data_IF_101018721217
#
_entry.id   IF_101018721217
#
_cell.length_a   1.000
_cell.length_b   1.000
_cell.length_c   1.000
_cell.angle_alpha   90.00
_cell.angle_beta   90.00
_cell.angle_gamma   90.00
#
_symmetry.space_group_name_H-M   'P 1'
#
loop_
_entity.id
_entity.type
_entity.pdbx_description
1 polymer ?
#
# COMPACT_ATOMS: atom_id res chain seq x y z
N UNK A 1 0.57 24.40 8.43
CA UNK A 1 -0.13 23.46 7.79
C UNK A 1 -0.87 22.63 8.75
N UNK A 2 -1.80 23.31 9.49
CA UNK A 2 -2.33 22.18 10.74
C UNK A 2 -3.47 22.30 10.83
N UNK A 3 -4.41 23.93 10.08
CA UNK A 3 -6.13 23.16 10.44
C UNK A 3 -6.62 22.22 9.93
N UNK A 4 -6.56 21.52 8.53
CA UNK A 4 -7.08 20.65 8.56
C UNK A 4 -7.05 19.35 9.18
N UNK A 5 -6.13 19.08 9.50
CA UNK A 5 -5.66 17.57 10.28
C UNK A 5 -6.15 17.70 11.51
N UNK A 6 -6.02 18.95 12.50
CA UNK A 6 -6.42 19.55 13.90
C UNK A 6 -8.04 19.21 13.83
N UNK A 7 -8.64 20.21 12.83
CA UNK A 7 -9.99 19.99 12.52
C UNK A 7 -10.74 18.47 12.40
N UNK A 8 -9.54 17.65 11.94
CA UNK A 8 -10.05 16.00 11.96
C UNK A 8 -9.35 15.53 13.31
N UNK A 9 -8.82 16.01 14.02
CA UNK A 9 -8.13 15.51 15.34
C UNK A 9 -7.44 14.12 15.08
N UNK A 10 -6.58 14.47 13.97
CA UNK A 10 -5.51 13.54 13.88
C UNK A 10 -4.37 13.68 14.01
N UNK A 11 -3.18 12.61 14.42
CA UNK A 11 -1.98 12.85 14.28
C UNK A 11 -0.91 12.07 13.23
N UNK A 12 0.12 12.30 13.03
CA UNK A 12 1.18 11.03 12.50
C UNK A 12 1.31 10.15 13.56
N UNK A 13 0.92 9.70 14.60
CA UNK A 13 1.10 9.27 15.22
C UNK A 13 -0.32 7.98 15.53
N UNK A 14 -1.38 9.02 15.03
CA UNK A 14 -2.91 8.05 15.01
C UNK A 14 -2.44 7.07 14.08
N UNK A 15 -1.72 7.40 12.75
CA UNK A 15 -1.15 6.11 11.52
C UNK A 15 -0.50 5.08 11.99
N UNK A 16 0.31 5.15 13.00
CA UNK A 16 1.49 4.77 13.48
C UNK A 16 1.70 3.02 13.13
N UNK A 17 0.59 2.21 13.30
CA UNK A 17 0.01 1.09 13.10
C UNK A 17 -0.64 1.02 11.92
N UNK A 18 -1.48 1.62 11.05
CA UNK A 18 -2.13 2.00 10.36
C UNK A 18 -2.19 0.31 8.84
N UNK A 19 -3.09 -0.33 8.94
CA UNK A 19 -3.08 -1.32 8.42
C UNK A 19 -3.34 -1.11 6.81
N UNK A 20 -3.02 -1.54 6.10
CA UNK A 20 -3.54 -1.67 4.65
C UNK A 20 -5.25 -1.86 4.65
N UNK A 21 -5.74 -1.54 3.81
CA UNK A 21 -6.83 -1.98 3.64
C UNK A 21 -7.21 -3.43 3.07
N UNK A 22 -7.95 -4.08 2.96
CA UNK A 22 -7.76 -5.90 3.23
C UNK A 22 -7.35 -5.83 0.95
N UNK A 23 -8.34 -5.48 0.35
CA UNK A 23 -8.50 -5.17 -1.18
C UNK A 23 -7.34 -4.53 -1.61
N UNK A 24 -6.32 -3.70 -0.73
CA UNK A 24 -4.92 -3.47 -1.17
C UNK A 24 -4.45 -4.81 -1.92
N UNK A 25 -4.17 -5.86 -0.97
CA UNK A 25 -3.76 -7.26 -1.45
C UNK A 25 -4.37 -7.62 -2.39
N UNK A 26 -4.98 -7.76 -2.74
CA UNK A 26 -5.37 -8.35 -4.09
C UNK A 26 -4.91 -7.30 -5.57
N UNK A 27 -5.23 -6.28 -5.13
CA UNK A 27 -4.56 -5.24 -6.25
C UNK A 27 -2.87 -5.15 -6.44
N UNK A 28 -2.09 -5.05 -5.68
CA UNK A 28 -1.03 -5.30 -4.83
C UNK A 28 -0.18 -6.68 -5.91
N UNK A 29 -0.80 -7.63 -5.96
CA UNK A 29 -0.10 -8.72 -6.17
C UNK A 29 -0.67 -8.85 -7.91
N UNK A 30 -1.62 -7.96 -8.76
CA UNK A 30 -1.67 -7.99 -9.70
C UNK A 30 -0.57 -6.70 -10.25
N UNK A 31 0.21 -5.67 -9.54
CA UNK A 31 0.84 -4.57 -10.01
C UNK A 31 2.48 -5.61 -10.54
N UNK A 32 2.85 -4.81 -11.47
CA UNK A 32 4.42 -4.87 -11.87
C UNK A 32 5.21 -5.25 -10.50
N UNK A 33 6.42 -5.67 -11.19
CA UNK A 33 7.85 -5.94 -10.09
C UNK A 33 7.55 -4.38 -9.17
N UNK A 34 8.21 -3.30 -10.40
CA UNK A 34 8.44 -2.24 -9.52
C UNK A 34 7.55 -1.01 -10.16
N UNK A 35 6.41 -0.79 -9.05
CA UNK A 35 5.26 -0.51 -9.77
C UNK A 35 5.30 1.47 -9.40
N UNK A 36 5.14 2.38 -10.16
CA UNK A 36 5.30 3.39 -9.83
C UNK A 36 3.54 4.09 -9.03
N UNK A 37 3.77 4.19 -8.14
CA UNK A 37 2.53 4.66 -6.87
C UNK A 37 2.36 6.04 -6.87
N UNK A 38 0.88 6.77 -7.44
CA UNK A 38 0.85 7.73 -6.90
C UNK A 38 -0.67 7.59 -5.79
N UNK A 39 -0.42 8.48 -4.46
CA UNK A 39 -1.58 8.08 -3.51
C UNK A 39 -1.93 9.64 -3.59
N UNK A 40 -3.47 9.43 -3.80
CA UNK A 40 -4.31 10.94 -3.64
C UNK A 40 -5.24 10.83 -2.50
N UNK A 41 -4.86 11.78 -1.79
CA UNK A 41 -5.33 12.22 -0.61
C UNK A 41 -4.53 11.21 0.46
N UNK A 42 -2.83 11.22 0.16
CA UNK A 42 -2.23 10.35 1.16
C UNK A 42 -1.87 10.97 2.48
N UNK A 43 -2.45 11.42 3.02
CA UNK A 43 -2.51 12.32 4.77
C UNK A 43 -0.83 12.42 4.70
N UNK A 44 -0.81 11.80 5.53
CA UNK A 44 0.83 11.14 6.33
C UNK A 44 1.23 10.67 5.97
N UNK A 45 1.10 9.81 4.74
CA UNK A 45 2.20 8.86 3.73
C UNK A 45 1.84 7.58 4.60
N UNK A 46 0.76 6.84 5.52
CA UNK A 46 0.46 5.85 6.12
C UNK A 46 0.43 4.44 5.28
N UNK A 47 -0.55 4.64 4.24
CA UNK A 47 -0.81 3.87 3.14
C UNK A 47 0.64 3.37 2.28
N UNK A 48 1.40 4.81 1.52
CA UNK A 48 2.50 4.57 0.96
C UNK A 48 3.61 3.46 2.20
N UNK A 49 3.81 3.98 3.39
CA UNK A 49 4.63 2.97 4.40
C UNK A 49 4.15 2.15 4.56
N UNK A 50 3.04 1.80 4.83
CA UNK A 50 2.84 0.49 5.08
C UNK A 50 2.71 -0.93 3.77
N UNK A 51 2.88 -0.19 2.52
CA UNK A 51 3.31 -0.84 1.64
C UNK A 51 4.53 -0.93 1.32
N UNK A 52 5.63 0.08 1.76
CA UNK A 52 6.66 0.08 1.83
C UNK A 52 7.34 -1.75 2.51
N UNK A 53 6.65 -1.62 4.03
CA UNK A 53 7.25 -2.43 5.26
C UNK A 53 6.30 -3.67 4.83
N UNK A 54 5.61 -3.71 4.19
CA UNK A 54 5.23 -5.66 3.64
C UNK A 54 5.86 -6.12 2.72
N UNK A 55 6.62 -5.78 2.53
CA UNK A 55 7.39 -6.59 0.67
C UNK A 55 6.25 -7.15 0.11
N UNK A 56 5.48 -6.45 -0.55
CA UNK A 56 4.27 -6.67 -1.29
C UNK A 56 5.36 -7.74 -2.63
N UNK A 57 5.14 -9.19 -2.61
CA UNK A 57 5.42 -9.93 -4.19
C UNK A 57 5.27 -9.56 -5.24
N UNK A 58 5.29 -8.51 -5.60
CA UNK A 58 4.62 -8.07 -7.44
C UNK A 58 5.18 -9.02 -8.19
N UNK A 59 4.51 -8.82 -9.43
CA UNK A 59 4.54 -9.88 -10.46
C UNK A 59 5.36 -9.18 -11.18
N UNK A 60 6.28 -10.20 -11.85
CA UNK A 60 7.68 -10.47 -12.58
C UNK A 60 6.56 -10.75 -13.98
N UNK A 61 5.74 -9.24 -14.52
CA UNK A 61 4.86 -9.38 -16.32
C UNK A 61 5.98 -9.04 -16.69
N UNK A 62 6.86 -9.52 -17.50
CA UNK A 62 7.80 -10.29 -18.61
C UNK A 62 7.62 -11.31 -19.49
N UNK A 63 6.40 -11.90 -19.20
CA UNK A 63 6.22 -13.01 -20.14
C UNK A 63 4.57 -13.06 -20.38
N UNK A 64 3.87 -13.73 -21.19
CA UNK A 64 2.40 -14.08 -20.98
C UNK A 64 2.29 -15.17 -20.62
N UNK A 65 1.32 -15.56 -19.76
CA UNK A 65 1.05 -16.96 -19.48
C UNK A 65 0.74 -16.69 -17.87
N UNK A 66 -0.99 -17.34 -17.53
CA UNK A 66 -1.38 -16.88 -16.53
C UNK A 66 -1.05 -17.59 -15.14
N UNK A 67 -0.27 -16.42 -14.61
CA UNK A 67 0.51 -17.42 -13.13
C UNK A 67 -0.84 -16.71 -12.16
N UNK A 68 -0.85 -18.32 -11.35
CA UNK A 68 -1.93 -18.03 -10.27
C UNK A 68 -1.16 -17.42 -9.43
N UNK A 69 -1.64 -15.84 -8.99
CA UNK A 69 -0.83 -15.18 -8.03
C UNK A 69 -1.21 -15.12 -6.74
N UNK A 70 -0.16 -16.32 -6.38
CA UNK A 70 -0.58 -16.70 -4.48
C UNK A 70 0.46 -15.85 -4.13
N UNK A 71 -0.22 -14.91 -3.64
CA UNK A 71 0.32 -13.72 -2.91
C UNK A 71 0.98 -14.06 -1.28
N UNK A 72 1.61 -14.95 -0.80
CA UNK A 72 1.85 -15.34 0.40
C UNK A 72 2.43 -14.30 1.03
N UNK A 73 1.78 -12.80 1.95
CA UNK A 73 2.40 -12.15 2.28
C UNK A 73 2.38 -13.11 3.47
N UNK A 74 3.99 -12.80 3.78
CA UNK A 74 4.95 -13.73 4.96
C UNK A 74 4.28 -12.79 6.08
N UNK A 75 2.90 -13.14 7.06
CA UNK A 75 3.00 -12.09 7.90
C UNK A 75 3.97 -12.92 9.21
#
# INVERSE_FOLDING_TARGET
MSEYFEARGVSPETYKRASLPTYFKEVMCQLPKEPRILDFGCGFGQNLLAIKERNFNFTNSNGGGGANVNCLALI
#
